data_IF_657239515694
#
_entry.id   IF_657239515694
#
_cell.length_a   1.000
_cell.length_b   1.000
_cell.length_c   1.000
_cell.angle_alpha   90.00
_cell.angle_beta   90.00
_cell.angle_gamma   90.00
#
_symmetry.space_group_name_H-M   'P 1'
#
loop_
_entity.id
_entity.type
_entity.pdbx_description
1 polymer ?
#
# COMPACT_ATOMS: atom_id res chain seq x y z
N UNK A 1 16.31 30.02 -36.17
CA UNK A 1 15.47 30.32 -35.94
C UNK A 1 14.05 29.61 -36.04
N UNK A 2 13.49 29.15 -35.30
CA UNK A 2 12.12 28.99 -34.72
C UNK A 2 10.98 28.84 -35.72
N UNK A 3 10.03 27.50 -35.56
CA UNK A 3 10.31 26.82 -34.32
C UNK A 3 9.11 26.03 -34.32
N UNK A 4 9.00 24.65 -33.77
CA UNK A 4 8.58 23.30 -33.79
C UNK A 4 7.34 23.29 -33.04
N UNK A 5 6.30 23.36 -33.57
CA UNK A 5 4.55 22.78 -33.72
C UNK A 5 3.89 21.85 -32.38
N UNK A 6 3.80 22.49 -31.36
CA UNK A 6 3.58 21.57 -30.51
C UNK A 6 1.94 20.95 -30.93
N UNK A 7 1.81 20.42 -31.52
CA UNK A 7 0.06 19.33 -32.00
C UNK A 7 0.84 18.13 -31.95
N UNK A 8 -0.08 17.95 -30.36
CA UNK A 8 -0.20 16.33 -30.06
C UNK A 8 0.15 15.84 -28.88
N UNK A 9 0.07 16.52 -27.86
CA UNK A 9 0.10 16.34 -26.61
C UNK A 9 -1.51 16.21 -25.75
N UNK A 10 -2.55 15.90 -26.61
CA UNK A 10 -3.68 15.82 -26.24
C UNK A 10 -4.38 14.59 -26.05
N UNK A 11 -3.77 13.26 -26.75
CA UNK A 11 -4.53 12.16 -26.91
C UNK A 11 -4.02 10.98 -26.23
N UNK A 12 -3.82 11.23 -24.23
CA UNK A 12 -3.20 10.01 -23.82
C UNK A 12 -4.05 10.42 -22.36
N UNK A 13 -5.12 11.23 -22.60
CA UNK A 13 -5.28 11.26 -21.21
C UNK A 13 -6.81 10.67 -20.59
N UNK A 14 -7.65 10.05 -21.64
CA UNK A 14 -8.92 9.80 -21.32
C UNK A 14 -9.14 8.23 -21.36
N UNK A 15 -7.89 7.18 -21.51
CA UNK A 15 -8.28 5.65 -21.59
C UNK A 15 -7.53 5.32 -20.56
N UNK A 16 -6.34 6.05 -19.99
CA UNK A 16 -5.63 5.76 -18.01
C UNK A 16 -7.08 5.98 -17.34
N UNK A 17 -7.44 6.39 -16.80
CA UNK A 17 -8.66 7.15 -15.99
C UNK A 17 -9.66 6.23 -14.84
N UNK A 18 -9.84 5.33 -16.09
CA UNK A 18 -10.86 4.37 -16.14
C UNK A 18 -10.56 3.26 -15.22
N UNK A 19 -9.06 2.90 -15.46
CA UNK A 19 -8.65 1.53 -14.83
C UNK A 19 -7.59 1.52 -13.54
N UNK A 20 -7.48 2.72 -13.08
CA UNK A 20 -6.16 3.19 -11.70
C UNK A 20 -6.94 2.97 -10.69
N UNK A 21 -8.13 3.21 -10.03
CA UNK A 21 -8.92 2.90 -9.12
C UNK A 21 -9.13 1.56 -9.03
N UNK A 22 -9.53 0.43 -10.31
CA UNK A 22 -9.46 -0.82 -10.13
C UNK A 22 -7.70 -1.31 -9.82
N UNK A 23 -7.00 -0.95 -10.38
CA UNK A 23 -5.57 -1.45 -10.39
C UNK A 23 -4.82 -1.27 -8.69
N UNK A 24 -5.56 0.01 -8.12
CA UNK A 24 -5.28 0.31 -6.94
C UNK A 24 -5.27 -0.53 -6.35
N UNK A 25 -6.98 -0.94 -6.05
CA UNK A 25 -7.31 -2.03 -5.10
C UNK A 25 -7.06 -3.30 -5.21
N UNK A 26 -6.78 -3.60 -6.56
CA UNK A 26 -6.36 -5.13 -6.85
C UNK A 26 -4.87 -5.03 -6.52
N UNK A 27 -4.12 -4.05 -6.53
CA UNK A 27 -2.66 -4.35 -5.90
C UNK A 27 -2.50 -4.10 -4.10
N UNK A 28 -4.01 -3.58 -3.80
CA UNK A 28 -3.82 -3.72 -2.18
C UNK A 28 -4.15 -4.78 -1.87
N UNK A 29 -5.28 -5.64 -2.77
CA UNK A 29 -5.93 -6.67 -2.26
C UNK A 29 -4.23 -7.57 -2.36
N UNK A 30 -3.74 -8.13 -3.17
CA UNK A 30 -2.46 -8.85 -3.53
C UNK A 30 -1.62 -8.62 -2.77
N UNK A 31 -1.30 -7.67 -2.03
CA UNK A 31 -0.20 -6.94 -1.36
C UNK A 31 -0.55 -7.66 0.45
N UNK A 32 -1.95 -7.11 0.61
CA UNK A 32 -2.36 -7.77 2.10
C UNK A 32 -2.15 -9.03 1.88
N UNK A 33 -3.18 -10.20 0.76
CA UNK A 33 -3.16 -11.13 0.48
C UNK A 33 -1.75 -12.09 0.91
N UNK A 34 -0.59 -11.44 0.05
CA UNK A 34 1.02 -12.00 0.10
C UNK A 34 1.22 -11.98 1.46
N UNK A 35 0.95 -10.53 2.20
CA UNK A 35 1.04 -10.48 3.56
C UNK A 35 0.96 -11.29 4.41
N UNK A 36 -0.37 -11.52 4.07
CA UNK A 36 -0.89 -12.67 5.16
C UNK A 36 -0.36 -14.14 5.24
N UNK A 37 -0.64 -14.27 3.58
CA UNK A 37 0.48 -15.56 3.57
C UNK A 37 1.67 -15.97 4.00
N UNK A 38 2.24 -14.81 3.50
CA UNK A 38 3.97 -14.72 4.58
C UNK A 38 3.98 -15.49 6.17
N UNK A 39 3.02 -14.76 6.33
CA UNK A 39 3.09 -13.85 7.95
C UNK A 39 2.56 -15.55 8.40
N UNK A 40 1.60 -16.20 7.28
CA UNK A 40 0.81 -17.50 8.09
C UNK A 40 1.64 -18.43 7.58
N UNK A 41 2.83 -18.71 6.53
CA UNK A 41 3.71 -19.99 6.23
C UNK A 41 4.79 -19.91 6.38
N UNK A 42 5.42 -18.46 7.10
CA UNK A 42 6.98 -18.88 7.05
C UNK A 42 7.65 -19.61 7.69
N UNK A 43 6.94 -20.11 8.84
CA UNK A 43 7.85 -21.53 9.92
C UNK A 43 7.48 -22.48 9.28
N UNK A 44 6.82 -23.01 8.14
CA UNK A 44 6.59 -23.79 7.18
C UNK A 44 7.79 -23.88 6.46
N UNK A 45 8.28 -23.13 5.82
CA UNK A 45 8.90 -23.04 4.93
C UNK A 45 10.54 -24.12 4.94
N UNK A 46 10.68 -24.66 4.30
CA UNK A 46 11.89 -25.63 4.00
C UNK A 46 13.27 -24.48 3.91
N UNK A 47 14.19 -24.85 5.13
CA UNK A 47 14.95 -24.27 5.09
C UNK A 47 16.23 -24.60 4.80
N UNK A 48 17.43 -24.33 4.19
CA UNK A 48 18.29 -25.44 4.15
C UNK A 48 19.58 -24.78 4.37
N UNK A 49 19.97 -25.11 5.98
CA UNK A 49 20.47 -24.53 6.55
C UNK A 49 21.98 -24.77 6.39
N UNK A 50 23.54 -23.72 5.65
CA UNK A 50 24.54 -24.99 5.38
C UNK A 50 25.38 -23.64 5.65
N UNK A 51 26.75 -23.87 6.16
CA UNK A 51 27.84 -23.10 6.02
C UNK A 51 27.57 -21.91 6.73
N UNK A 52 27.30 -21.23 7.92
CA UNK A 52 25.87 -20.05 8.89
C UNK A 52 25.08 -19.15 7.87
N UNK A 53 24.74 -19.61 6.89
CA UNK A 53 23.50 -19.34 6.16
C UNK A 53 22.45 -20.37 6.42
N UNK A 54 20.98 -19.89 5.96
CA UNK A 54 20.11 -20.30 5.99
C UNK A 54 18.83 -20.24 4.71
N UNK A 55 18.98 -20.56 3.99
CA UNK A 55 18.26 -20.21 2.28
C UNK A 55 17.34 -21.00 2.21
N UNK A 56 16.06 -20.50 1.53
CA UNK A 56 15.07 -21.17 1.20
C UNK A 56 14.83 -21.26 -0.17
N UNK A 57 14.39 -22.41 -0.93
CA UNK A 57 13.99 -22.75 -2.30
C UNK A 57 12.57 -22.54 -2.36
N UNK A 58 12.04 -22.54 -0.94
CA UNK A 58 10.50 -22.78 -0.85
C UNK A 58 9.98 -21.47 -1.98
N UNK A 59 8.92 -21.72 -3.00
CA UNK A 59 7.86 -20.86 -3.42
C UNK A 59 7.13 -20.01 -2.61
N UNK A 60 6.52 -20.38 -1.59
CA UNK A 60 5.97 -19.76 -0.07
C UNK A 60 7.12 -18.46 -0.07
N UNK A 61 8.64 -18.57 0.20
CA UNK A 61 9.28 -17.32 0.04
C UNK A 61 9.30 -16.04 -0.68
N UNK A 62 8.72 -16.28 -1.51
CA UNK A 62 8.06 -15.28 -3.08
C UNK A 62 7.17 -14.17 -2.19
N UNK A 63 6.51 -14.64 -1.37
CA UNK A 63 5.33 -13.94 -1.08
C UNK A 63 5.50 -12.57 -0.19
N UNK A 64 6.93 -12.43 0.75
CA UNK A 64 6.89 -11.26 0.91
C UNK A 64 7.52 -10.23 0.56
N UNK A 65 9.04 -10.95 -0.68
CA UNK A 65 8.34 -9.67 -2.05
C UNK A 65 7.61 -9.16 -2.55
N UNK A 66 6.97 -10.21 -2.91
CA UNK A 66 5.55 -9.90 -3.73
C UNK A 66 4.50 -8.95 -2.91
N UNK A 67 4.12 -9.32 -1.49
CA UNK A 67 3.24 -8.28 -0.95
C UNK A 67 4.05 -7.05 -1.13
N UNK A 68 5.46 -6.65 -0.31
CA UNK A 68 6.38 -5.47 -0.87
C UNK A 68 6.17 -4.45 -1.84
N UNK A 69 6.19 -5.70 -3.09
CA UNK A 69 6.23 -4.70 -4.46
C UNK A 69 4.99 -4.53 -4.99
N UNK A 70 3.51 -5.59 -4.58
CA UNK A 70 2.40 -4.87 -5.28
C UNK A 70 2.45 -4.13 -4.19
N UNK A 71 2.42 -3.61 -2.54
CA UNK A 71 2.07 -2.78 -1.87
C UNK A 71 2.64 -1.21 -2.19
N UNK A 72 4.06 -1.25 -2.91
CA UNK A 72 4.82 -0.16 -3.19
C UNK A 72 3.85 0.09 -4.80
N UNK A 73 4.03 -0.91 -5.47
CA UNK A 73 2.88 -0.43 -6.85
C UNK A 73 1.47 0.04 -6.55
N UNK A 74 0.56 -0.49 -5.38
CA UNK A 74 -0.52 0.15 -5.10
C UNK A 74 -0.54 2.09 -4.42
N UNK A 75 0.31 2.13 -3.36
CA UNK A 75 0.73 3.48 -3.53
C UNK A 75 1.24 4.39 -4.26
N UNK A 76 1.87 3.66 -5.29
CA UNK A 76 2.56 4.79 -6.91
C UNK A 76 1.20 5.12 -7.37
N UNK A 77 0.22 3.84 -7.82
CA UNK A 77 -1.02 3.95 -8.36
C UNK A 77 -1.74 4.73 -7.60
N UNK A 78 -2.21 4.85 -6.58
CA UNK A 78 -3.02 5.36 -5.70
C UNK A 78 -2.54 6.84 -5.66
N UNK A 79 -1.36 7.30 -5.70
CA UNK A 79 -1.00 8.80 -5.50
C UNK A 79 -1.70 9.93 -6.47
N UNK A 80 -1.80 9.17 -8.12
CA UNK A 80 -2.36 10.31 -8.64
C UNK A 80 -3.78 10.64 -8.62
N UNK A 81 -4.57 9.45 -7.74
CA UNK A 81 -6.30 9.47 -7.83
C UNK A 81 -6.57 9.78 -6.22
N UNK A 82 -5.65 9.63 -5.07
CA UNK A 82 -5.88 9.66 -3.87
C UNK A 82 -5.04 10.53 -3.31
N UNK A 83 -3.75 10.60 -3.67
CA UNK A 83 -2.97 11.72 -3.13
C UNK A 83 -1.66 10.81 -1.98
N UNK A 84 -1.70 11.50 -0.69
CA UNK A 84 -0.77 10.96 0.10
C UNK A 84 -1.96 9.90 0.37
N UNK A 85 -3.15 9.74 0.86
CA UNK A 85 -4.21 8.49 1.50
C UNK A 85 -3.97 7.56 0.79
N UNK A 86 -3.45 7.31 -0.82
CA UNK A 86 -3.10 5.52 -1.08
C UNK A 86 -2.36 5.11 -0.25
N UNK A 87 -0.96 5.32 -0.30
CA UNK A 87 -0.12 4.62 0.28
C UNK A 87 -0.13 4.62 2.01
N UNK A 88 -0.77 5.64 2.29
CA UNK A 88 -1.41 5.20 3.73
C UNK A 88 -2.25 3.94 3.99
N UNK A 89 -3.25 3.58 2.74
CA UNK A 89 -4.52 2.47 2.88
C UNK A 89 -3.66 1.44 2.57
N UNK A 90 -2.72 1.57 1.56
CA UNK A 90 -1.79 0.22 0.82
C UNK A 90 -1.11 -0.28 1.96
N UNK A 91 -0.28 0.72 3.32
CA UNK A 91 0.94 0.62 4.15
C UNK A 91 -0.23 -0.33 5.34
N UNK A 92 -1.43 0.37 5.89
CA UNK A 92 -2.33 0.01 6.79
C UNK A 92 -2.77 -1.51 6.28
N UNK A 93 -3.52 -1.65 5.03
CA UNK A 93 -3.86 -3.14 3.99
C UNK A 93 -2.86 -3.97 4.60
N UNK A 94 -1.44 -3.96 4.14
CA UNK A 94 0.20 -4.73 4.36
C UNK A 94 0.19 -4.94 5.78
N UNK A 95 0.17 -4.04 6.95
CA UNK A 95 0.10 -4.27 8.03
C UNK A 95 -1.02 -5.14 8.85
N UNK A 96 -2.22 -5.41 8.13
CA UNK A 96 -3.40 -5.37 8.47
C UNK A 96 -3.32 -7.22 8.34
N UNK A 97 -2.94 -7.47 7.04
CA UNK A 97 -2.44 -8.87 6.56
C UNK A 97 -1.62 -9.62 7.23
N UNK A 98 -0.28 -8.98 7.67
CA UNK A 98 0.78 -9.36 8.29
C UNK A 98 0.23 -9.68 9.92
N UNK A 99 -0.59 -9.08 10.51
CA UNK A 99 -1.18 -9.56 11.54
C UNK A 99 -2.38 -10.61 11.96
N UNK A 100 -2.89 -10.71 10.03
CA UNK A 100 -3.80 -11.77 10.29
C UNK A 100 -3.25 -12.62 9.80
N UNK A 101 -2.28 -12.68 9.68
CA UNK A 101 -1.30 -14.28 9.10
C UNK A 101 -0.66 -14.98 10.39
N UNK A 102 -0.36 -13.61 11.01
CA UNK A 102 0.41 -14.08 12.13
C UNK A 102 -0.39 -14.92 13.49
N UNK A 103 -1.88 -14.22 13.54
CA UNK A 103 -2.67 -14.81 14.47
C UNK A 103 -2.97 -16.27 13.97
N UNK A 104 -3.19 -16.47 12.54
CA UNK A 104 -3.47 -17.56 11.92
C UNK A 104 -2.82 -18.74 12.22
N UNK A 105 -1.96 -18.38 11.64
CA UNK A 105 -0.59 -19.28 12.31
C UNK A 105 -0.10 -19.67 13.53
N UNK A 106 -0.80 -18.83 14.88
CA UNK A 106 -0.78 -18.88 16.19
C UNK A 106 -2.05 -19.73 16.62
N UNK A 107 -3.19 -19.58 16.27
CA UNK A 107 -4.82 -20.47 16.01
C UNK A 107 -4.18 -22.10 15.51
N UNK A 108 -3.32 -22.25 14.40
CA UNK A 108 -3.04 -23.29 13.67
C UNK A 108 -2.04 -24.63 14.36
N UNK A 109 -1.36 -23.45 15.01
CA UNK A 109 -0.15 -24.89 15.62
C UNK A 109 1.05 -24.06 15.30
N UNK A 110 1.01 -23.54 14.14
CA UNK A 110 2.44 -23.59 13.13
C UNK A 110 3.44 -22.72 13.63
N UNK A 111 3.00 -21.80 14.72
CA UNK A 111 4.30 -20.48 15.48
C UNK A 111 3.73 -20.74 17.01
N UNK A 112 4.61 -20.45 18.08
CA UNK A 112 4.32 -20.76 19.10
C UNK A 112 4.12 -19.18 19.94
N UNK A 113 2.91 -19.10 20.12
CA UNK A 113 2.98 -17.48 20.57
C UNK A 113 3.67 -17.02 21.38
N UNK A 114 4.86 -17.27 22.29
CA UNK A 114 5.94 -16.43 22.46
C UNK A 114 7.17 -15.91 21.83
N UNK A 115 6.72 -15.90 20.22
CA UNK A 115 8.41 -15.55 19.21
C UNK A 115 7.40 -14.83 18.45
N UNK A 116 6.22 -14.76 18.39
CA UNK A 116 5.40 -13.55 17.67
C UNK A 116 5.55 -12.06 17.94
N UNK A 117 6.30 -11.72 19.20
CA UNK A 117 6.26 -10.59 19.94
C UNK A 117 6.64 -9.40 18.62
N UNK A 118 7.81 -9.60 18.13
CA UNK A 118 8.60 -8.75 16.74
C UNK A 118 7.73 -8.57 16.00
N UNK A 119 7.01 -9.59 15.19
CA UNK A 119 6.61 -9.67 13.69
C UNK A 119 5.44 -8.62 14.12
N UNK A 120 4.54 -9.08 15.29
CA UNK A 120 3.36 -8.10 15.87
C UNK A 120 3.66 -6.83 15.77
N UNK A 121 4.76 -6.74 16.66
CA UNK A 121 5.49 -5.32 17.13
C UNK A 121 5.12 -4.22 15.60
N UNK A 122 5.76 -5.06 15.02
CA UNK A 122 6.52 -4.42 13.26
C UNK A 122 5.06 -4.58 12.37
N UNK A 123 3.83 -4.98 12.42
CA UNK A 123 3.17 -4.71 12.00
C UNK A 123 1.66 -3.50 12.38
N UNK A 124 1.54 -3.63 14.13
CA UNK A 124 1.27 -2.56 14.51
C UNK A 124 1.86 -1.22 14.67
N UNK A 125 3.25 -1.11 13.76
CA UNK A 125 3.68 0.05 13.92
C UNK A 125 3.63 0.51 12.63
N UNK A 126 3.60 -0.46 11.46
CA UNK A 126 2.89 -0.41 9.88
C UNK A 126 1.81 0.24 9.78
N UNK A 127 0.45 -0.36 10.56
CA UNK A 127 -0.81 0.33 10.84
C UNK A 127 -1.16 1.23 10.94
N UNK A 128 -0.14 1.60 12.05
CA UNK A 128 -0.01 2.85 12.88
C UNK A 128 0.39 4.27 11.91
N UNK A 129 1.33 3.93 11.37
CA UNK A 129 1.88 5.17 10.37
C UNK A 129 1.15 4.90 8.91
N UNK A 130 0.35 3.91 8.63
CA UNK A 130 -0.50 3.51 7.39
C UNK A 130 -1.45 4.71 7.82
N UNK A 131 -1.84 4.68 8.96
CA UNK A 131 -3.52 5.42 9.66
C UNK A 131 -2.83 6.68 9.96
N UNK A 132 -2.04 6.98 10.26
CA UNK A 132 -1.38 8.79 10.68
C UNK A 132 -1.29 9.08 9.03
N UNK A 133 -0.38 8.70 8.30
CA UNK A 133 -0.46 9.27 6.04
C UNK A 133 -1.21 9.29 6.18
N UNK A 134 -2.31 8.55 6.21
CA UNK A 134 -4.24 8.53 5.57
C UNK A 134 -5.03 9.49 5.98
N UNK A 135 -4.93 9.54 7.46
CA UNK A 135 -5.03 11.17 8.01
C UNK A 135 -4.87 12.32 7.77
N UNK A 136 -3.77 12.30 7.64
CA UNK A 136 -3.12 13.24 6.86
C UNK A 136 -3.08 13.89 5.56
N UNK A 137 -3.18 12.91 4.92
CA UNK A 137 -3.66 13.46 3.07
C UNK A 137 -4.99 14.18 3.36
N UNK A 138 -5.72 12.95 4.22
CA UNK A 138 -7.16 13.69 4.67
C UNK A 138 -7.74 14.94 4.72
N UNK A 139 -6.71 15.26 5.73
CA UNK A 139 -6.48 16.92 6.10
C UNK A 139 -5.98 17.53 5.28
N UNK A 140 -5.45 17.28 4.60
CA UNK A 140 -4.68 18.13 3.43
C UNK A 140 -6.02 18.10 2.25
N UNK A 141 -5.86 17.64 2.03
CA UNK A 141 -7.57 17.54 1.15
C UNK A 141 -8.79 18.26 1.35
N UNK A 142 -9.02 18.33 2.65
CA UNK A 142 -10.15 18.55 2.89
C UNK A 142 -9.68 20.73 3.20
N UNK A 143 -8.75 20.86 3.63
CA UNK A 143 -7.95 22.33 4.42
C UNK A 143 -8.27 22.55 2.48
N UNK A 144 -8.20 21.85 1.64
CA UNK A 144 -7.35 22.47 0.17
C UNK A 144 -8.75 22.91 -0.53
N UNK A 145 -10.22 21.91 -0.34
CA UNK A 145 -11.51 22.12 -0.22
C UNK A 145 -11.96 23.38 -0.11
N UNK A 146 -11.68 23.54 1.07
CA UNK A 146 -12.33 24.47 2.26
C UNK A 146 -11.49 26.04 1.48
N UNK A 147 -10.14 25.91 1.43
CA UNK A 147 -9.71 27.29 0.54
C UNK A 147 -10.25 27.35 -0.73
N UNK A 148 -10.66 26.57 -1.82
CA UNK A 148 -11.01 26.74 -3.12
C UNK A 148 -12.91 27.10 -2.52
N UNK A 149 -13.57 26.86 -1.41
CA UNK A 149 -15.15 27.02 -1.51
C UNK A 149 -14.74 28.84 -1.23
N UNK A 150 -13.94 29.13 -0.39
CA UNK A 150 -14.02 30.40 -0.01
C UNK A 150 -13.33 31.61 -1.31
N UNK A 151 -12.48 30.79 -1.83
CA UNK A 151 -12.11 31.86 -4.02
C UNK A 151 -13.40 31.92 -4.29
N UNK A 152 -14.27 30.49 -4.20
CA UNK A 152 -15.23 31.13 -5.30
C UNK A 152 -16.30 32.05 -4.38
N UNK A 153 -16.34 31.82 -3.32
CA UNK A 153 -17.53 32.44 -2.50
C UNK A 153 -17.40 34.13 -2.80
N UNK A 154 -15.98 34.61 -2.69
CA UNK A 154 -15.77 35.61 -2.31
C UNK A 154 -15.95 36.72 -3.86
N UNK A 155 -16.16 36.14 -4.92
CA UNK A 155 -16.46 36.45 -6.52
C UNK A 155 -17.88 36.96 -6.72
N UNK A 156 -18.53 37.30 -5.66
CA UNK A 156 -20.06 38.21 -5.74
C UNK A 156 -19.95 39.72 -6.75
N UNK A 157 -20.72 39.24 -7.98
CA UNK A 157 -20.41 40.54 -8.75
C UNK A 157 -20.71 41.69 -8.10
N UNK A 158 -19.91 42.63 -7.52
CA UNK A 158 -20.15 44.11 -6.87
C UNK A 158 -20.70 44.65 -8.03
N UNK A 159 -22.43 44.75 -8.37
CA UNK A 159 -22.94 45.28 -9.42
C UNK A 159 -23.02 46.52 -8.05
#
# INVERSE_FOLDING_TARGET
MTGCGASGVRARAGFLVRGEPVLFVVLTVVSCWAAYSFAHDVDRMARDCGGGSCASNDVRGLTLPLAIMSGLAAGAAGVSTLGLTAPGVALAAFGAGLRGGTRAAVADGFTPAQTVGFPTTAAVVLLVAGALVTVAGLAVRLRGLATRRRATGGSGPNR
#
